data_IF_528594825524
#
_entry.id   IF_528594825524
#
_cell.length_a   1.000
_cell.length_b   1.000
_cell.length_c   1.000
_cell.angle_alpha   90.00
_cell.angle_beta   90.00
_cell.angle_gamma   90.00
#
_symmetry.space_group_name_H-M   'P 1'
#
loop_
_entity.id
_entity.type
_entity.pdbx_description
1 polymer ?
#
# COMPACT_ATOMS: atom_id res chain seq x y z
N UNK A 1 8.47 -19.37 -0.09
CA UNK A 1 7.15 -19.55 0.58
C UNK A 1 8.10 -19.05 1.98
N UNK A 2 6.62 -18.58 2.54
CA UNK A 2 6.60 -17.92 4.02
C UNK A 2 7.35 -19.54 5.00
N UNK A 3 8.67 -19.05 5.63
CA UNK A 3 9.40 -19.83 6.62
C UNK A 3 8.26 -20.02 7.91
N UNK A 4 7.33 -19.39 7.91
CA UNK A 4 6.41 -18.93 9.29
C UNK A 4 4.93 -19.68 9.59
N UNK A 5 4.84 -20.50 8.77
CA UNK A 5 3.13 -20.71 8.28
C UNK A 5 1.89 -19.94 8.17
N UNK A 6 2.33 -18.52 7.97
CA UNK A 6 1.74 -17.66 7.82
C UNK A 6 2.39 -16.97 6.72
N UNK A 7 1.24 -16.72 5.65
CA UNK A 7 1.96 -15.33 4.49
C UNK A 7 1.40 -14.08 4.84
N UNK A 8 2.88 -12.71 4.37
CA UNK A 8 2.54 -11.66 5.20
C UNK A 8 2.56 -11.12 4.01
N UNK A 9 1.61 -10.26 3.28
CA UNK A 9 1.48 -9.42 2.54
C UNK A 9 1.90 -7.87 2.77
N UNK A 10 2.46 -7.21 2.95
CA UNK A 10 2.78 -5.71 3.33
C UNK A 10 2.21 -4.60 1.90
N UNK A 11 1.48 -3.52 2.51
CA UNK A 11 1.25 -2.60 1.28
C UNK A 11 1.33 -1.18 1.16
N UNK A 12 2.06 -0.59 0.10
CA UNK A 12 2.30 0.26 -0.19
C UNK A 12 1.73 1.52 -1.30
N UNK A 13 1.39 2.46 -0.96
CA UNK A 13 0.72 2.77 -2.51
C UNK A 13 0.45 4.69 -2.57
N UNK A 14 0.12 5.01 -3.73
CA UNK A 14 -0.38 6.23 -3.85
C UNK A 14 -1.66 6.57 -2.90
N UNK A 15 -1.62 8.16 -2.17
CA UNK A 15 -2.58 8.63 -1.64
C UNK A 15 -3.86 9.08 -2.18
N UNK A 16 -3.56 10.12 -3.92
CA UNK A 16 -4.09 10.60 -4.53
C UNK A 16 -4.47 10.03 -6.21
N UNK A 17 -5.42 9.02 -5.59
CA UNK A 17 -5.69 7.98 -6.61
C UNK A 17 -6.44 9.13 -8.08
N UNK A 18 -6.46 9.18 -9.25
CA UNK A 18 -7.28 9.14 -10.07
C UNK A 18 -8.99 8.71 -10.09
N UNK A 19 -9.92 9.38 -9.68
CA UNK A 19 -11.46 8.79 -9.88
C UNK A 19 -11.43 7.85 -10.28
N UNK A 20 -11.69 8.09 -11.51
CA UNK A 20 -11.54 7.33 -12.90
C UNK A 20 -11.01 6.21 -12.91
N UNK A 21 -10.20 5.93 -12.45
CA UNK A 21 -9.11 4.52 -11.96
C UNK A 21 -9.34 3.69 -10.62
N UNK A 22 -9.99 4.37 -9.97
CA UNK A 22 -10.54 3.88 -8.34
C UNK A 22 -10.87 2.10 -8.67
N UNK A 23 -12.18 2.43 -9.34
CA UNK A 23 -12.56 0.99 -9.47
C UNK A 23 -12.03 -0.28 -10.26
N UNK A 24 -10.99 0.28 -10.84
CA UNK A 24 -10.14 -0.49 -11.56
C UNK A 24 -9.05 -1.17 -10.68
N UNK A 25 -8.67 -0.19 -10.06
CA UNK A 25 -7.50 -0.42 -8.99
C UNK A 25 -8.14 -1.24 -8.17
N UNK A 26 -9.21 -1.09 -7.53
CA UNK A 26 -9.85 -2.11 -6.77
C UNK A 26 -10.63 -3.56 -6.96
N UNK A 27 -10.91 -3.55 -8.16
CA UNK A 27 -10.91 -4.98 -9.16
C UNK A 27 -9.54 -5.71 -9.45
N UNK A 28 -8.19 -5.22 -9.48
CA UNK A 28 -7.02 -5.51 -9.67
C UNK A 28 -6.67 -5.98 -8.34
N UNK A 29 -6.42 -5.35 -7.77
CA UNK A 29 -5.93 -5.63 -6.40
C UNK A 29 -7.04 -6.31 -5.69
N UNK A 30 -8.30 -6.70 -5.61
CA UNK A 30 -8.92 -7.78 -5.29
C UNK A 30 -8.79 -9.38 -5.71
N UNK A 31 -8.84 -9.72 -7.03
CA UNK A 31 -8.35 -10.42 -7.89
C UNK A 31 -6.93 -10.98 -7.22
N UNK A 32 -5.93 -10.00 -7.28
CA UNK A 32 -4.31 -10.07 -6.64
C UNK A 32 -4.60 -11.00 -5.46
N UNK A 33 -5.15 -10.15 -4.73
CA UNK A 33 -5.61 -10.66 -2.75
C UNK A 33 -6.20 -12.17 -2.86
N UNK A 34 -7.05 -12.38 -3.53
CA UNK A 34 -7.75 -13.95 -3.87
C UNK A 34 -6.91 -14.63 -4.19
N UNK A 35 -5.99 -14.54 -5.55
CA UNK A 35 -5.00 -15.25 -6.28
C UNK A 35 -4.48 -15.99 -4.80
N UNK A 36 -3.15 -15.09 -4.12
CA UNK A 36 -2.71 -15.48 -3.15
C UNK A 36 -3.43 -16.27 -2.19
N UNK A 37 -4.61 -15.60 -1.46
CA UNK A 37 -5.34 -16.30 -0.35
C UNK A 37 -5.30 -17.98 -0.49
N UNK A 38 -6.44 -17.82 -1.96
CA UNK A 38 -6.42 -19.47 -2.59
C UNK A 38 -5.07 -20.35 -3.13
N UNK A 39 -4.31 -19.52 -3.17
CA UNK A 39 -2.68 -20.75 -3.50
C UNK A 39 -2.29 -20.77 -1.66
N UNK A 40 -2.63 -20.07 -1.09
CA UNK A 40 -1.54 -20.11 -0.03
C UNK A 40 -2.46 -20.89 1.70
N UNK A 41 -2.20 -22.11 1.68
CA UNK A 41 -3.01 -23.36 3.06
C UNK A 41 -2.71 -22.38 3.83
N UNK A 42 -1.95 -21.95 4.50
CA UNK A 42 -2.07 -21.13 5.80
C UNK A 42 -3.24 -19.73 5.92
N UNK A 43 -2.61 -18.69 7.37
CA UNK A 43 -3.43 -17.92 7.20
C UNK A 43 -2.83 -16.44 6.46
N UNK A 44 -3.20 -15.48 6.26
CA UNK A 44 -2.78 -14.25 5.06
C UNK A 44 -3.09 -13.12 6.08
N UNK A 45 -1.71 -12.49 6.57
CA UNK A 45 -1.99 -11.30 6.99
C UNK A 45 -1.74 -10.21 5.93
N UNK A 46 -2.61 -9.15 6.06
CA UNK A 46 -2.26 -8.47 5.61
C UNK A 46 -2.22 -6.97 6.07
N UNK A 47 -0.53 -6.68 5.90
CA UNK A 47 -0.32 -5.14 6.53
C UNK A 47 -0.44 -4.00 5.63
N UNK A 48 -0.80 -2.89 6.89
CA UNK A 48 -1.11 -1.52 5.96
C UNK A 48 -0.97 -0.42 6.95
N UNK A 49 -0.85 0.84 6.17
CA UNK A 49 -0.75 2.16 7.31
C UNK A 49 -1.99 2.65 7.37
N UNK A 50 -3.12 1.95 7.01
CA UNK A 50 -4.18 2.66 6.71
C UNK A 50 -4.36 4.24 6.43
N UNK A 51 -3.58 5.00 5.61
CA UNK A 51 -3.50 5.84 4.73
C UNK A 51 -4.49 5.99 3.51
N UNK A 52 -4.87 7.25 3.25
CA UNK A 52 -5.82 7.60 2.25
C UNK A 52 -5.76 7.24 0.99
N UNK A 53 -6.42 6.74 0.26
CA UNK A 53 -5.85 5.66 -1.39
C UNK A 53 -6.48 4.57 -1.16
N UNK A 54 -4.86 3.98 -1.55
CA UNK A 54 -4.42 2.99 -1.73
C UNK A 54 -4.59 2.01 -0.57
N UNK A 55 -3.84 2.61 0.57
CA UNK A 55 -4.11 1.70 2.22
C UNK A 55 -5.54 1.36 2.69
N UNK A 56 -6.57 2.60 2.36
CA UNK A 56 -7.55 2.37 2.57
C UNK A 56 -8.53 1.24 1.97
N UNK A 57 -8.20 1.56 0.68
CA UNK A 57 -9.05 0.61 -0.40
C UNK A 57 -8.69 -0.42 0.17
N UNK A 58 -7.20 -0.83 0.07
CA UNK A 58 -6.78 -2.43 0.48
C UNK A 58 -7.46 -2.64 1.71
N UNK A 59 -7.20 -1.86 2.43
CA UNK A 59 -8.02 -2.36 3.83
C UNK A 59 -9.29 -2.67 3.74
N UNK A 60 -10.26 -1.80 2.89
CA UNK A 60 -11.65 -2.22 2.77
C UNK A 60 -11.77 -3.85 1.98
N UNK A 61 -10.81 -4.06 1.19
CA UNK A 61 -11.06 -5.16 0.01
C UNK A 61 -10.81 -6.50 0.82
N UNK A 62 -9.53 -6.35 2.09
CA UNK A 62 -9.30 -7.01 3.16
C UNK A 62 -10.52 -7.45 3.95
N UNK A 63 -11.26 -6.86 4.42
CA UNK A 63 -12.18 -6.96 5.15
C UNK A 63 -13.84 -7.16 4.35
N UNK A 64 -13.85 -7.19 3.56
CA UNK A 64 -14.80 -7.22 2.51
C UNK A 64 -14.51 -9.32 2.69
N UNK A 65 -13.33 -9.50 1.72
CA UNK A 65 -12.66 -10.93 1.18
C UNK A 65 -12.66 -11.90 2.27
N UNK A 66 -12.62 -11.35 3.45
CA UNK A 66 -12.44 -11.74 5.06
C UNK A 66 -13.94 -12.44 5.61
N UNK A 67 -14.99 -11.40 5.03
CA UNK A 67 -16.31 -12.20 5.19
C UNK A 67 -16.64 -13.45 4.53
N UNK A 68 -15.80 -13.47 3.39
CA UNK A 68 -16.39 -14.95 2.31
C UNK A 68 -15.10 -15.90 2.53
N UNK A 69 -14.72 -15.58 4.13
CA UNK A 69 -13.71 -16.62 3.93
C UNK A 69 -13.99 -17.31 5.40
N UNK A 70 -12.99 -18.18 5.46
CA UNK A 70 -12.92 -19.11 6.77
C UNK A 70 -12.34 -18.16 8.58
N UNK A 71 -12.75 -18.15 9.70
CA UNK A 71 -12.47 -17.33 10.38
C UNK A 71 -10.97 -17.71 10.28
N UNK A 72 -10.08 -16.41 10.45
CA UNK A 72 -8.06 -16.62 11.02
C UNK A 72 -7.95 -16.85 9.32
N UNK A 73 -8.17 -17.36 8.70
CA UNK A 73 -7.91 -16.97 6.78
C UNK A 73 -7.21 -16.05 6.63
N UNK A 74 -8.16 -14.64 6.66
CA UNK A 74 -7.36 -13.57 6.13
C UNK A 74 -7.43 -12.57 7.63
N UNK A 75 -6.44 -11.99 7.82
CA UNK A 75 -6.14 -10.62 9.02
C UNK A 75 -5.78 -9.64 8.52
N UNK A 76 -6.46 -8.80 8.86
CA UNK A 76 -5.89 -7.26 8.51
C UNK A 76 -5.23 -6.76 9.57
N UNK A 77 -3.82 -6.05 9.44
CA UNK A 77 -2.91 -5.68 10.74
C UNK A 77 -2.79 -4.18 10.15
N UNK A 78 -3.43 -2.93 11.46
CA UNK A 78 -2.86 -1.70 10.85
C UNK A 78 -1.34 -2.10 11.54
N UNK A 79 -0.07 -0.96 10.55
CA UNK A 79 1.33 -0.32 10.34
C UNK A 79 1.20 1.18 11.29
N UNK A 80 0.94 1.81 12.38
CA UNK A 80 1.29 3.10 12.12
C UNK A 80 2.28 3.94 12.17
N UNK A 81 2.52 4.61 11.64
CA UNK A 81 4.15 5.05 11.29
C UNK A 81 4.19 6.12 12.80
N UNK A 82 3.59 6.75 13.98
CA UNK A 82 3.65 6.96 14.83
C UNK A 82 2.66 6.76 15.36
N UNK A 83 3.24 6.89 16.71
CA UNK A 83 1.44 7.03 17.80
C UNK A 83 0.46 7.12 17.34
N UNK A 84 -1.41 6.94 17.42
CA UNK A 84 -1.87 6.61 17.11
C UNK A 84 -2.63 8.02 16.92
N UNK A 85 -2.61 8.73 18.25
CA UNK A 85 -3.24 10.34 18.12
C UNK A 85 -2.54 11.54 17.79
N UNK A 86 -0.75 10.62 17.28
CA UNK A 86 -0.10 11.71 16.30
C UNK A 86 -0.33 11.39 14.96
N UNK A 87 -0.64 10.21 14.89
CA UNK A 87 -1.23 10.03 12.96
C UNK A 87 -2.52 10.58 12.82
N UNK A 88 -3.14 10.28 13.85
CA UNK A 88 -4.85 10.81 13.47
C UNK A 88 -4.73 12.34 13.26
N UNK A 89 -3.59 13.41 13.57
CA UNK A 89 -3.65 14.66 12.90
C UNK A 89 -3.15 14.43 11.47
N UNK A 90 -3.36 13.36 10.65
CA UNK A 90 -2.52 13.76 9.51
C UNK A 90 -4.07 13.44 8.88
N UNK A 91 -5.26 13.06 9.48
CA UNK A 91 -6.28 12.92 8.32
C UNK A 91 -7.35 14.22 8.89
N UNK A 92 -7.88 14.96 7.88
CA UNK A 92 -8.93 15.88 7.24
C UNK A 92 -9.85 15.48 8.53
N UNK A 93 -10.31 16.28 9.15
CA UNK A 93 -11.67 16.61 10.30
C UNK A 93 -12.68 16.46 9.17
N UNK A 94 -12.58 17.89 8.40
CA UNK A 94 -13.72 17.88 7.30
C UNK A 94 -14.59 16.90 7.07
N UNK A 95 -15.58 16.76 6.86
CA UNK A 95 -16.59 16.20 5.80
C UNK A 95 -16.54 16.25 4.59
N UNK A 96 -16.01 15.24 3.73
CA UNK A 96 -16.49 15.05 2.16
C UNK A 96 -18.04 15.01 2.04
N UNK A 97 -18.36 14.57 0.34
CA UNK A 97 -19.46 14.85 -0.27
C UNK A 97 -19.82 13.65 0.31
N UNK A 98 -19.50 12.66 1.01
CA UNK A 98 -20.16 11.09 1.45
C UNK A 98 -20.75 11.63 3.09
N UNK A 99 -20.68 12.96 3.34
CA UNK A 99 -20.70 13.22 4.73
C UNK A 99 -20.03 12.74 5.90
N UNK A 100 -18.64 12.12 5.54
CA UNK A 100 -17.94 10.76 6.29
C UNK A 100 -16.38 11.64 6.11
N UNK A 101 -15.98 12.45 7.26
CA UNK A 101 -14.38 12.48 7.07
C UNK A 101 -13.30 11.73 7.51
N UNK A 102 -12.09 11.92 6.68
CA UNK A 102 -10.79 11.34 6.84
C UNK A 102 -10.61 10.81 7.98
N UNK A 103 -10.89 11.60 8.70
CA UNK A 103 -10.36 11.00 10.50
C UNK A 103 -11.22 9.90 10.81
N UNK A 104 -12.57 10.14 10.69
CA UNK A 104 -13.50 8.98 10.61
C UNK A 104 -13.34 7.62 9.88
N UNK A 105 -13.42 8.03 8.69
CA UNK A 105 -13.23 6.83 8.06
C UNK A 105 -11.79 6.02 8.42
N UNK A 106 -10.78 6.85 8.81
CA UNK A 106 -9.29 6.02 9.03
C UNK A 106 -9.62 5.10 10.53
N UNK A 107 -10.22 6.01 11.50
CA UNK A 107 -11.17 5.17 12.68
C UNK A 107 -11.88 3.86 12.80
N UNK A 108 -12.75 3.76 11.59
CA UNK A 108 -13.63 3.26 11.13
C UNK A 108 -12.95 1.51 10.64
N UNK A 109 -11.74 1.90 9.87
CA UNK A 109 -10.83 0.98 9.40
C UNK A 109 -10.21 0.21 10.59
N UNK A 110 -9.33 1.18 11.37
CA UNK A 110 -8.51 0.50 12.40
C UNK A 110 -9.23 -0.21 13.48
N UNK A 111 -11.06 0.54 13.69
CA UNK A 111 -11.76 -0.40 14.66
C UNK A 111 -11.99 -2.15 14.02
N UNK A 112 -12.26 -2.10 13.04
CA UNK A 112 -12.15 -3.69 12.16
C UNK A 112 -10.78 -4.46 12.09
N UNK A 113 -9.47 -3.62 12.83
CA UNK A 113 -7.92 -3.87 12.50
C UNK A 113 -8.20 -5.56 12.96
N UNK A 114 -7.44 -6.89 12.90
CA UNK A 114 -7.09 -7.67 13.96
C UNK A 114 -6.01 -8.08 15.06
N UNK A 115 -5.03 -6.35 14.48
CA UNK A 115 -3.96 -6.21 14.71
C UNK A 115 -3.59 -4.81 14.78
N UNK A 116 -2.84 -3.92 15.59
CA UNK A 116 -2.43 -2.59 15.30
C UNK A 116 -0.81 -2.72 15.96
N UNK A 117 0.09 -2.50 15.10
CA UNK A 117 1.35 -2.07 15.62
C UNK A 117 1.72 -0.21 15.26
N UNK A 118 2.36 0.44 16.34
CA UNK A 118 2.28 1.40 16.43
C UNK A 118 4.26 1.65 16.22
N UNK A 119 5.03 2.02 15.39
CA UNK A 119 6.23 2.30 15.05
C UNK A 119 6.16 3.81 15.96
N UNK A 120 6.17 4.12 16.65
CA UNK A 120 6.53 5.39 17.18
C UNK A 120 7.80 5.58 18.16
N UNK A 121 8.56 7.13 17.35
CA UNK A 121 9.19 7.83 17.73
C UNK A 121 9.73 8.98 18.29
N UNK A 122 9.22 9.54 19.36
CA UNK A 122 8.87 10.49 19.46
C UNK A 122 9.95 11.41 19.59
N UNK A 123 11.33 10.97 19.66
CA UNK A 123 12.24 12.00 19.64
C UNK A 123 12.73 12.11 18.26
N UNK A 124 12.59 11.31 17.31
CA UNK A 124 12.85 11.76 16.16
C UNK A 124 11.13 11.75 14.84
N UNK A 125 10.09 12.01 15.30
CA UNK A 125 8.96 12.20 15.40
C UNK A 125 8.64 13.45 15.42
N UNK A 126 9.46 14.60 16.47
CA UNK A 126 9.56 15.47 16.60
C UNK A 126 10.47 16.29 15.81
N UNK A 127 11.37 16.06 15.50
CA UNK A 127 12.63 16.65 14.27
C UNK A 127 12.50 16.40 12.89
N UNK A 128 11.97 15.13 12.47
CA UNK A 128 11.48 14.73 11.24
C UNK A 128 10.09 14.28 10.46
N UNK A 129 9.56 14.89 9.81
CA UNK A 129 7.96 14.94 9.68
C UNK A 129 7.89 13.56 8.98
N UNK A 130 8.91 13.14 8.60
CA UNK A 130 9.03 12.03 7.42
C UNK A 130 9.28 10.41 8.09
N UNK A 131 10.15 10.90 8.92
CA UNK A 131 10.82 9.64 9.64
C UNK A 131 9.85 8.27 9.92
N UNK A 132 8.49 8.70 10.03
CA UNK A 132 7.64 8.00 10.86
C UNK A 132 7.22 7.07 9.58
N UNK A 133 6.99 7.91 8.45
CA UNK A 133 6.88 7.25 6.99
C UNK A 133 8.20 6.47 6.53
N UNK A 134 9.04 6.94 7.08
CA UNK A 134 10.17 5.72 6.82
C UNK A 134 10.48 4.44 7.41
N UNK A 135 10.00 4.52 8.84
CA UNK A 135 9.93 3.30 9.55
C UNK A 135 8.68 2.45 8.79
N UNK A 136 7.51 2.87 8.38
CA UNK A 136 6.55 2.22 8.15
C UNK A 136 7.04 1.73 7.12
N UNK A 137 7.72 2.10 6.28
CA UNK A 137 8.36 1.64 4.39
C UNK A 137 9.35 0.55 5.34
N UNK A 138 10.23 0.73 5.94
CA UNK A 138 11.48 -0.06 5.87
C UNK A 138 10.62 -1.21 7.15
N UNK A 139 9.79 -1.22 7.70
CA UNK A 139 8.77 -2.30 8.49
C UNK A 139 8.11 -3.49 7.71
N UNK A 140 7.38 -2.49 6.53
CA UNK A 140 6.71 -3.14 5.51
C UNK A 140 8.33 -4.35 4.13
N UNK A 141 8.99 -3.58 4.25
CA UNK A 141 10.76 -4.16 3.62
C UNK A 141 10.62 -5.54 4.09
N UNK A 142 11.14 -5.27 5.55
CA UNK A 142 11.25 -5.90 6.77
C UNK A 142 10.58 -7.16 7.09
N UNK A 143 9.23 -7.19 7.06
CA UNK A 143 8.50 -8.09 7.62
C UNK A 143 6.92 -8.89 6.88
N UNK A 144 7.29 -8.48 5.69
CA UNK A 144 6.08 -8.75 4.85
C UNK A 144 7.23 -10.45 3.39
N UNK A 145 6.47 -11.48 3.20
CA UNK A 145 7.08 -12.11 2.39
C UNK A 145 6.72 -11.76 0.35
N UNK A 146 5.66 -11.06 0.33
CA UNK A 146 5.04 -10.21 -0.52
C UNK A 146 4.45 -8.95 -0.38
N UNK A 147 5.01 -7.77 -1.27
CA UNK A 147 4.95 -6.73 -0.96
C UNK A 147 3.77 -6.04 -2.62
N UNK A 148 2.90 -5.68 -1.68
CA UNK A 148 1.74 -5.01 -2.98
C UNK A 148 2.00 -3.49 -3.21
N UNK A 149 2.43 -3.06 -4.17
CA UNK A 149 2.77 -1.49 -4.76
C UNK A 149 2.03 -0.98 -5.72
N UNK A 150 0.79 -0.10 -4.66
CA UNK A 150 -0.09 0.81 -5.72
C UNK A 150 0.78 1.80 -6.61
N UNK A 151 1.15 1.24 -7.53
CA UNK A 151 2.06 2.78 -7.94
C UNK A 151 1.85 2.82 -9.89
N UNK A 152 2.42 4.11 -10.19
CA UNK A 152 2.23 4.17 -11.69
C UNK A 152 3.23 3.63 -12.56
N UNK A 153 4.62 3.24 -11.50
CA UNK A 153 5.91 2.90 -12.19
C UNK A 153 7.26 4.07 -12.79
N UNK A 154 6.34 4.71 -11.99
CA UNK A 154 7.59 6.26 -12.29
C UNK A 154 8.61 6.40 -11.01
N UNK A 155 9.72 5.89 -11.59
CA UNK A 155 11.00 5.80 -10.35
C UNK A 155 11.41 7.59 -10.64
N UNK A 156 11.23 8.35 -11.49
CA UNK A 156 12.29 9.51 -12.03
C UNK A 156 11.86 10.49 -11.04
N UNK A 157 10.99 10.32 -9.92
CA UNK A 157 10.68 11.02 -8.26
C UNK A 157 10.39 10.30 -7.19
N UNK A 158 11.94 9.75 -6.97
CA UNK A 158 11.63 9.15 -5.33
C UNK A 158 11.59 9.77 -4.10
N UNK A 159 10.44 9.69 -3.60
CA UNK A 159 10.08 10.57 -2.12
C UNK A 159 10.83 9.33 -0.74
N UNK A 160 11.58 9.67 -0.02
CA UNK A 160 12.02 9.01 1.34
C UNK A 160 10.66 9.31 1.76
N UNK A 161 10.47 7.76 2.16
CA UNK A 161 8.85 7.05 3.27
C UNK A 161 8.01 7.22 1.74
N UNK A 162 8.03 7.37 0.64
CA UNK A 162 7.12 7.33 -0.82
C UNK A 162 6.91 5.69 -0.76
N UNK A 163 6.11 5.60 -1.85
CA UNK A 163 5.43 4.44 -2.80
C UNK A 163 7.03 3.69 -3.09
N UNK A 164 7.67 4.73 -4.21
CA UNK A 164 8.49 4.11 -4.85
C UNK A 164 9.76 3.52 -4.05
N UNK A 165 10.05 4.45 -2.91
CA UNK A 165 11.03 4.30 -2.11
C UNK A 165 10.95 2.79 -1.27
N UNK A 166 10.05 2.56 -1.00
CA UNK A 166 9.40 0.93 -0.14
C UNK A 166 9.63 0.05 -1.48
N UNK A 167 9.04 0.66 -2.67
CA UNK A 167 8.99 -0.64 -3.75
C UNK A 167 10.55 -1.00 -3.93
N UNK A 168 11.65 0.04 -4.27
CA UNK A 168 12.45 -0.30 -4.29
C UNK A 168 13.66 -1.02 -3.91
N UNK A 169 12.81 -0.43 -2.36
CA UNK A 169 13.92 -0.94 -1.60
C UNK A 169 13.43 -2.29 -1.14
N UNK A 170 11.94 -3.23 -1.30
CA UNK A 170 11.86 -4.36 -1.35
C UNK A 170 12.09 -5.57 -2.41
N UNK A 171 11.73 -4.55 -3.98
CA UNK A 171 13.07 -5.26 -4.88
C UNK A 171 14.40 -5.79 -4.75
N UNK A 172 15.48 -4.98 -4.11
CA UNK A 172 16.47 -4.98 -3.86
C UNK A 172 16.99 -6.37 -2.87
N UNK A 173 15.88 -5.85 -1.68
CA UNK A 173 15.60 -7.46 -1.09
C UNK A 173 15.40 -8.30 -1.11
N UNK A 174 14.71 -8.95 -2.63
CA UNK A 174 13.60 -9.98 -2.83
C UNK A 174 15.08 -10.94 -3.39
N UNK A 175 16.59 -10.45 -3.76
CA UNK A 175 17.19 -11.96 -4.19
C UNK A 175 17.92 -12.40 -3.26
N UNK A 176 17.70 -12.06 -1.78
CA UNK A 176 18.49 -12.33 -0.81
C UNK A 176 17.24 -12.89 -0.10
N UNK A 177 16.08 -12.40 -0.27
CA UNK A 177 15.03 -13.31 1.27
C UNK A 177 14.09 -14.02 0.42
N UNK A 178 14.08 -13.59 -1.59
CA UNK A 178 13.19 -14.77 -1.90
C UNK A 178 11.97 -14.03 -1.80
N UNK A 179 11.55 -12.53 -1.31
CA UNK A 179 10.12 -11.61 -1.09
C UNK A 179 10.42 -11.22 -2.23
N UNK A 180 8.88 -11.08 -2.93
CA UNK A 180 7.87 -10.61 -3.85
C UNK A 180 7.43 -9.58 -4.31
N UNK A 181 7.82 -8.69 -5.55
CA UNK A 181 6.83 -7.20 -5.28
C UNK A 181 6.12 -7.37 -6.53
N UNK A 182 4.24 -7.48 -5.64
CA UNK A 182 3.11 -7.22 -7.18
C UNK A 182 3.42 -5.48 -7.41
N UNK A 183 3.00 -4.80 -8.26
CA UNK A 183 2.83 -4.05 -8.90
C UNK A 183 1.06 -3.56 -9.43
N UNK A 184 0.29 -2.62 -8.96
CA UNK A 184 -0.92 -2.68 -9.00
C UNK A 184 -0.98 -0.78 -9.82
N UNK A 185 -0.89 -1.12 -11.18
CA UNK A 185 -0.89 0.32 -11.65
C UNK A 185 -1.97 1.04 -11.64
N UNK A 186 -1.28 1.58 -11.03
CA UNK A 186 -2.06 3.27 -9.99
C UNK A 186 -1.75 4.38 -10.36
N UNK A 187 -2.56 5.21 -11.29
CA UNK A 187 -2.78 6.27 -11.50
C UNK A 187 -2.59 7.27 -10.86
N UNK A 188 -1.95 8.58 -10.56
CA UNK A 188 -1.71 9.70 -9.51
C UNK A 188 -2.26 10.76 -10.48
N UNK A 189 -3.21 11.22 -9.01
CA UNK A 189 -2.98 13.41 -9.07
C UNK A 189 -1.69 13.66 -8.90
N UNK A 190 -1.38 13.99 -10.16
CA UNK A 190 0.11 14.86 -10.01
C UNK A 190 -0.43 16.31 -9.41
N UNK A 191 0.41 17.00 -8.04
CA UNK A 191 0.00 17.90 -7.70
C UNK A 191 1.35 18.99 -9.06
N UNK A 192 0.82 19.51 -9.51
CA UNK A 192 1.88 20.41 -10.42
C UNK A 192 1.44 21.61 -9.39
N UNK A 193 2.55 23.10 -10.10
CA UNK A 193 2.54 24.71 -9.73
C UNK A 193 2.19 25.02 -10.88
N UNK A 194 1.27 25.85 -10.78
CA UNK A 194 0.90 26.70 -11.99
C UNK A 194 2.39 28.29 -12.28
N UNK A 195 2.33 28.96 -13.01
CA UNK A 195 3.23 29.71 -13.18
C UNK A 195 2.70 30.98 -11.42
N UNK A 196 1.72 31.01 -11.46
CA UNK A 196 1.71 31.95 -10.57
C UNK A 196 1.78 31.57 -9.09
N UNK A 197 2.36 30.16 -8.66
CA UNK A 197 2.79 29.49 -7.74
C UNK A 197 1.01 28.86 -7.43
N UNK A 198 0.45 28.66 -7.35
CA UNK A 198 -0.87 28.25 -7.52
C UNK A 198 -0.77 26.65 -8.01
N UNK A 199 -1.06 25.44 -7.11
CA UNK A 199 -0.85 24.25 -7.07
C UNK A 199 -2.52 23.56 -7.78
N UNK A 200 -2.20 23.07 -9.02
CA UNK A 200 -3.16 22.38 -9.70
C UNK A 200 -2.93 20.75 -9.88
N UNK A 201 -4.23 19.70 -9.53
CA UNK A 201 -4.03 18.58 -9.83
C UNK A 201 -4.26 18.04 -11.36
N UNK A 202 -3.03 17.15 -12.19
CA UNK A 202 -3.25 16.75 -13.53
C UNK A 202 -3.12 15.34 -12.93
N UNK A 203 -4.32 14.83 -13.74
CA UNK A 203 -4.46 13.38 -13.60
C UNK A 203 -3.37 12.61 -14.88
N UNK A 204 -2.62 11.34 -14.20
CA UNK A 204 -2.03 10.62 -14.94
C UNK A 204 -2.95 9.78 -15.85
N UNK A 205 -2.28 9.47 -17.01
CA UNK A 205 -3.56 8.63 -17.84
C UNK A 205 -3.73 6.98 -17.08
N UNK A 206 -5.05 7.07 -17.70
CA UNK A 206 -5.65 5.54 -16.72
C UNK A 206 -5.55 4.70 -17.12
N UNK A 207 -5.51 4.28 -18.55
CA UNK A 207 -4.87 3.49 -19.37
C UNK A 207 -4.55 2.00 -19.19
N UNK A 208 -5.08 0.69 -18.44
CA UNK A 208 -4.42 0.35 -17.63
C UNK A 208 -4.38 -0.31 -16.35
N UNK A 209 -5.02 0.79 -15.53
CA UNK A 209 -5.13 1.01 -14.12
C UNK A 209 -5.82 -0.29 -14.23
N UNK A 210 -5.72 -0.55 -12.69
CA UNK A 210 -5.99 -1.79 -11.68
C UNK A 210 -4.96 -3.24 -12.29
N UNK A 211 -4.64 -3.30 -13.77
CA UNK A 211 -3.60 -4.07 -14.07
C UNK A 211 -2.43 -4.48 -13.04
N UNK A 212 -2.22 -5.74 -12.58
CA UNK A 212 -1.47 -6.37 -12.00
C UNK A 212 -0.28 -6.91 -12.81
N UNK A 213 0.93 -6.98 -11.89
CA UNK A 213 2.12 -7.83 -12.50
C UNK A 213 3.24 -7.85 -11.58
N UNK A 214 4.18 -8.56 -11.51
CA UNK A 214 5.25 -8.85 -10.88
C UNK A 214 6.18 -7.65 -10.96
N UNK A 215 7.00 -7.07 -10.10
CA UNK A 215 8.20 -6.32 -10.26
C UNK A 215 9.03 -6.66 -10.49
N UNK A 216 10.15 -6.32 -11.15
CA UNK A 216 11.66 -6.75 -11.12
C UNK A 216 12.59 -5.16 -11.71
N UNK A 217 13.41 -4.87 -10.53
CA UNK A 217 14.89 -4.21 -10.80
C UNK A 217 15.45 -4.85 -11.60
N UNK A 218 15.71 -4.48 -13.32
CA UNK A 218 17.30 -4.24 -13.87
C UNK A 218 18.23 -4.29 -14.06
N UNK A 219 19.35 -4.52 -14.62
CA UNK A 219 20.71 -4.18 -13.92
C UNK A 219 20.53 -2.71 -14.78
N UNK A 220 19.73 -1.93 -15.31
CA UNK A 220 20.23 -0.47 -15.33
C UNK A 220 19.25 0.33 -14.13
N UNK A 221 18.48 -0.42 -13.01
CA UNK A 221 17.77 0.51 -12.11
C UNK A 221 16.74 0.44 -12.57
N UNK A 222 16.01 0.21 -13.92
CA UNK A 222 14.68 0.35 -14.58
C UNK A 222 13.83 -0.50 -13.66
N UNK A 223 12.21 -0.42 -13.33
CA UNK A 223 11.31 -1.44 -12.82
C UNK A 223 10.37 -1.75 -13.78
N UNK A 224 11.02 -3.24 -14.14
CA UNK A 224 9.86 -4.09 -15.14
C UNK A 224 8.75 -4.65 -14.49
N UNK A 225 7.80 -4.32 -15.56
CA UNK A 225 6.24 -5.33 -15.10
C UNK A 225 6.22 -6.14 -16.39
N UNK A 226 6.56 -7.43 -15.21
CA UNK A 226 6.20 -9.11 -15.63
C UNK A 226 4.57 -9.36 -16.34
N UNK A 227 4.31 -9.96 -17.09
CA UNK A 227 3.22 -10.27 -17.01
C UNK A 227 2.68 -11.08 -16.04
N UNK A 228 1.89 -11.07 -15.48
CA UNK A 228 1.38 -12.55 -14.76
C UNK A 228 0.81 -13.71 -15.79
N UNK A 229 2.10 -14.43 -15.86
CA UNK A 229 2.47 -15.81 -16.82
C UNK A 229 2.87 -16.54 -15.43
N UNK A 230 1.48 -17.46 -15.23
CA UNK A 230 1.99 -18.07 -13.85
C UNK A 230 2.64 -17.65 -12.61
N UNK A 231 1.29 -17.71 -11.56
CA UNK A 231 1.60 -17.96 -10.19
C UNK A 231 2.33 -19.00 -10.13
N UNK A 232 3.58 -19.11 -9.71
CA UNK A 232 4.27 -20.24 -9.49
C UNK A 232 3.23 -21.32 -9.05
N UNK A 233 3.10 -22.38 -8.56
CA UNK A 233 2.58 -23.44 -7.64
C UNK A 233 3.44 -23.94 -6.96
#
# INVERSE_FOLDING_TARGET
MSKRGELTIGVTGRRHIVPAAVEAVERGARELLRAHVDAFDGPVRVCTGLAIGADSIMARIVLDEKKRRPAGKLRLAAVLPRALESYELDFKTAPDASGLSQRAAFRELLAQCDETVELANAAEDAVDPVAGYVRLGDWLVENSDVLYSFWSGDASTVKRGGTADVTLKKLRRGPVDGSIVYGILTPELLRKKNPDGTKRYVPEPTDGAGRTAELREADDGTVVWLPQGELLC
#
